data_IF_777655436434
#
_entry.id   IF_777655436434
#
_cell.length_a   1.000
_cell.length_b   1.000
_cell.length_c   1.000
_cell.angle_alpha   90.00
_cell.angle_beta   90.00
_cell.angle_gamma   90.00
#
_symmetry.space_group_name_H-M   'P 1'
#
loop_
_entity.id
_entity.type
_entity.pdbx_description
1 polymer ?
#
# COMPACT_ATOMS: atom_id res chain seq x y z
N UNK A 1 7.26 -7.47 14.07
CA UNK A 1 8.10 -7.39 14.82
C UNK A 1 8.31 -8.93 14.77
N UNK A 2 9.42 -9.37 14.28
CA UNK A 2 9.76 -10.99 14.54
C UNK A 2 10.76 -10.44 15.24
N UNK A 3 10.93 -11.08 16.17
CA UNK A 3 12.55 -10.78 17.58
C UNK A 3 12.81 -9.19 17.49
N UNK A 4 12.09 -8.35 18.20
CA UNK A 4 12.46 -7.19 18.13
C UNK A 4 12.55 -6.61 17.07
N UNK A 5 12.98 -6.96 16.34
CA UNK A 5 13.31 -6.09 14.73
C UNK A 5 12.41 -6.01 13.67
N UNK A 6 12.64 -4.52 13.46
CA UNK A 6 11.73 -4.36 12.11
C UNK A 6 11.41 -4.57 10.65
N UNK A 7 10.07 -5.37 10.78
CA UNK A 7 10.03 -6.37 9.19
C UNK A 7 10.71 -5.47 7.85
N UNK A 8 11.54 -5.99 7.10
CA UNK A 8 12.29 -5.38 5.84
C UNK A 8 11.66 -5.81 4.66
N UNK A 9 10.65 -7.14 4.98
CA UNK A 9 9.78 -7.04 3.68
C UNK A 9 9.03 -6.13 3.50
N UNK A 10 8.59 -5.52 1.80
CA UNK A 10 8.00 -4.47 1.42
C UNK A 10 6.20 -5.53 2.08
N UNK A 11 5.23 -4.58 2.34
CA UNK A 11 4.00 -5.15 2.43
C UNK A 11 3.57 -5.62 1.19
N UNK A 12 2.55 -7.02 1.21
CA UNK A 12 1.95 -7.72 0.03
C UNK A 12 0.42 -7.68 0.35
N UNK A 13 0.12 -7.00 1.46
CA UNK A 13 -1.24 -7.02 1.99
C UNK A 13 -2.03 -5.85 2.67
N UNK A 14 -2.86 -5.19 2.26
CA UNK A 14 -3.98 -4.20 3.34
C UNK A 14 -4.65 -5.51 3.89
N UNK A 15 -4.91 -4.40 4.91
CA UNK A 15 -5.54 -5.22 6.40
C UNK A 15 -6.73 -4.44 6.69
N UNK A 16 -8.07 -5.01 6.50
CA UNK A 16 -9.04 -4.41 6.67
C UNK A 16 -9.98 -5.05 7.52
N UNK A 17 -11.18 -4.32 8.64
CA UNK A 17 -11.96 -4.88 9.45
C UNK A 17 -13.47 -4.65 8.54
N UNK A 18 -14.13 -5.75 8.25
CA UNK A 18 -15.05 -5.90 7.47
C UNK A 18 -16.47 -5.79 8.45
N UNK A 19 -17.09 -4.58 9.02
CA UNK A 19 -18.35 -4.37 10.00
C UNK A 19 -19.74 -4.26 9.06
N UNK A 20 -20.35 -5.07 8.99
CA UNK A 20 -21.93 -5.10 8.21
C UNK A 20 -21.72 -4.69 6.69
N UNK A 21 -22.04 -3.16 6.50
CA UNK A 21 -21.90 -2.57 5.10
C UNK A 21 -20.73 -1.93 4.99
N UNK A 22 -19.93 -1.88 6.17
CA UNK A 22 -18.67 -0.92 5.87
C UNK A 22 -17.15 -1.53 6.11
N UNK A 23 -15.59 -0.92 5.47
CA UNK A 23 -15.08 -1.54 5.95
C UNK A 23 -13.65 -0.19 6.14
N UNK A 24 -13.14 -0.91 7.02
CA UNK A 24 -12.03 -0.13 7.67
C UNK A 24 -10.80 -0.29 7.80
N UNK A 25 -9.91 -0.03 7.03
CA UNK A 25 -8.20 0.19 6.78
C UNK A 25 -7.55 0.19 7.81
N UNK A 26 -7.08 -0.81 8.66
CA UNK A 26 -6.09 -0.68 9.92
C UNK A 26 -4.84 -0.70 9.74
N UNK A 27 -4.67 -1.13 8.72
CA UNK A 27 -2.62 -1.14 8.26
C UNK A 27 -2.47 -2.15 6.76
N UNK A 28 -1.26 -2.37 6.58
CA UNK A 28 -0.60 -3.18 5.79
C UNK A 28 0.43 -4.43 6.30
N UNK A 29 0.47 -5.10 5.61
CA UNK A 29 1.58 -6.34 6.37
C UNK A 29 2.20 -7.27 5.11
N UNK A 30 3.37 -8.02 5.50
CA UNK A 30 3.50 -8.71 4.83
C UNK A 30 3.02 -10.50 5.05
N UNK A 31 2.87 -11.20 3.99
CA UNK A 31 2.59 -12.60 4.13
C UNK A 31 3.20 -13.37 5.40
N UNK A 32 4.58 -13.10 6.03
CA UNK A 32 4.43 -13.55 7.57
C UNK A 32 4.22 -12.81 8.72
N UNK A 33 3.60 -11.86 8.35
CA UNK A 33 3.06 -10.95 9.30
C UNK A 33 1.53 -11.12 9.74
N UNK A 34 1.01 -12.01 8.95
CA UNK A 34 -0.27 -11.92 8.76
C UNK A 34 -0.72 -12.42 10.38
N UNK A 35 -0.01 -13.60 10.61
CA UNK A 35 -0.95 -14.42 11.77
C UNK A 35 -0.59 -13.52 13.10
N UNK A 36 0.57 -12.59 13.12
CA UNK A 36 0.81 -11.93 14.52
C UNK A 36 -0.37 -10.50 14.26
N UNK A 37 -0.09 -9.79 13.00
CA UNK A 37 -0.90 -9.07 12.90
C UNK A 37 -2.70 -9.16 13.17
N UNK A 38 -3.13 -10.37 12.74
CA UNK A 38 -4.55 -10.57 13.00
C UNK A 38 -4.64 -10.80 14.81
N UNK A 39 -3.65 -11.60 15.22
CA UNK A 39 -3.72 -11.30 16.66
C UNK A 39 -4.37 -10.29 17.42
N UNK A 40 -3.61 -9.44 16.65
CA UNK A 40 -3.40 -7.63 17.70
C UNK A 40 -4.64 -7.55 17.09
N UNK A 41 -4.81 -7.44 16.05
CA UNK A 41 -6.47 -7.08 15.52
C UNK A 41 -7.65 -7.70 16.17
N UNK A 42 -7.69 -8.66 16.30
CA UNK A 42 -8.31 -9.45 17.33
C UNK A 42 -8.19 -9.00 18.83
N UNK A 43 -6.99 -8.95 19.26
CA UNK A 43 -6.97 -8.20 20.82
C UNK A 43 -7.17 -6.95 21.12
N UNK A 44 -6.86 -6.26 19.73
CA UNK A 44 -8.14 -4.87 19.91
C UNK A 44 -8.92 -4.78 19.72
N UNK A 45 -9.58 -5.40 18.88
CA UNK A 45 -11.55 -6.07 18.95
C UNK A 45 -12.31 -6.18 20.27
N UNK A 46 -11.38 -7.01 20.79
CA UNK A 46 -11.60 -7.26 22.17
C UNK A 46 -11.55 -6.16 23.20
N UNK A 47 -10.32 -5.63 23.33
CA UNK A 47 -10.56 -3.88 24.14
C UNK A 47 -11.57 -2.66 23.38
N UNK A 48 -12.25 -2.99 22.29
CA UNK A 48 -13.20 -2.49 21.51
C UNK A 48 -12.91 -0.99 21.80
N UNK A 49 -11.36 -1.00 21.27
CA UNK A 49 -10.24 -0.29 20.93
C UNK A 49 -11.13 0.03 19.21
N UNK A 50 -11.05 -0.86 17.87
CA UNK A 50 -11.45 -1.03 17.12
C UNK A 50 -12.63 -1.98 16.91
N UNK A 51 -13.81 -1.31 15.74
CA UNK A 51 -14.78 -2.39 15.46
C UNK A 51 -14.90 -4.06 15.58
N UNK A 52 -16.04 -4.46 16.09
CA UNK A 52 -15.93 -6.05 15.84
C UNK A 52 -16.41 -6.04 14.45
N UNK A 53 -15.36 -6.87 13.69
CA UNK A 53 -15.69 -7.39 12.44
C UNK A 53 -14.69 -7.95 12.11
N UNK A 54 -14.98 -8.57 10.93
CA UNK A 54 -14.31 -10.04 10.15
C UNK A 54 -12.76 -9.41 9.64
N UNK A 55 -11.75 -9.50 9.69
CA UNK A 55 -10.69 -9.33 9.26
C UNK A 55 -10.61 -9.71 7.80
N UNK A 56 -9.94 -8.72 6.96
CA UNK A 56 -9.63 -8.97 5.82
C UNK A 56 -8.39 -8.90 5.22
N UNK A 57 -8.06 -9.52 4.22
CA UNK A 57 -6.16 -9.28 3.56
C UNK A 57 -6.63 -9.05 2.10
N UNK A 58 -6.47 -8.52 1.64
CA UNK A 58 -6.43 -7.58 0.58
C UNK A 58 -4.97 -7.80 0.07
N UNK A 59 -4.46 -8.73 -1.54
CA UNK A 59 -3.73 -8.41 -2.14
C UNK A 59 -3.32 -7.01 -2.14
N UNK A 60 -1.58 -6.53 -2.40
CA UNK A 60 -1.27 -5.49 -3.11
C UNK A 60 -0.75 -5.79 -4.49
N UNK A 61 -1.17 -4.41 -5.21
CA UNK A 61 -0.25 -4.74 -6.72
C UNK A 61 0.64 -3.87 -6.97
N UNK A 62 2.11 -4.14 -6.83
CA UNK A 62 2.95 -3.46 -6.99
C UNK A 62 2.98 -3.00 -8.16
N UNK A 63 2.86 -1.38 -8.08
CA UNK A 63 2.84 -0.70 -9.17
C UNK A 63 4.54 0.40 -9.12
N UNK A 64 4.87 0.21 -10.17
CA UNK A 64 6.47 0.72 -10.11
C UNK A 64 6.25 2.20 -11.02
N UNK A 65 6.22 3.38 -10.13
CA UNK A 65 6.09 4.19 -11.28
C UNK A 65 7.42 5.08 -11.39
N UNK A 66 8.19 5.09 -12.23
CA UNK A 66 9.27 7.03 -12.26
C UNK A 66 8.96 7.94 -11.39
N UNK A 67 9.55 8.38 -10.62
CA UNK A 67 9.38 9.56 -10.10
C UNK A 67 9.85 10.38 -10.31
N UNK A 68 8.98 11.54 -11.16
CA UNK A 68 9.10 12.70 -11.87
C UNK A 68 8.57 13.67 -10.62
N UNK A 69 9.74 14.52 -10.34
CA UNK A 69 9.67 15.79 -9.75
C UNK A 69 9.00 16.95 -10.09
N UNK A 70 8.40 16.82 -12.04
CA UNK A 70 7.35 18.22 -12.14
C UNK A 70 8.31 19.37 -12.62
N UNK A 71 9.46 19.35 -12.49
CA UNK A 71 10.57 20.33 -12.65
C UNK A 71 11.14 20.21 -14.05
N UNK A 72 11.76 21.70 -13.97
CA UNK A 72 13.16 21.23 -15.90
C UNK A 72 13.63 20.24 -16.34
N UNK A 73 14.17 19.35 -15.31
CA UNK A 73 14.83 18.31 -15.53
C UNK A 73 13.79 17.26 -16.04
N UNK A 74 12.91 16.93 -15.49
CA UNK A 74 11.45 15.94 -16.45
C UNK A 74 11.39 16.27 -17.56
N UNK A 75 11.60 17.46 -18.18
CA UNK A 75 11.14 17.80 -19.53
C UNK A 75 11.69 17.00 -20.41
N UNK A 76 10.79 16.13 -21.04
CA UNK A 76 11.17 15.61 -22.55
C UNK A 76 11.11 16.07 -23.83
N UNK A 77 12.82 16.75 -24.71
CA UNK A 77 13.06 17.20 -25.56
C UNK A 77 12.03 16.92 -26.74
N UNK A 78 11.12 17.25 -27.05
CA UNK A 78 10.31 16.64 -28.49
C UNK A 78 11.01 17.26 -29.69
N UNK A 79 12.04 16.07 -30.15
CA UNK A 79 12.46 16.75 -31.53
C UNK A 79 11.70 17.12 -33.17
N UNK A 80 11.09 18.02 -33.16
CA UNK A 80 10.43 18.44 -33.97
C UNK A 80 11.00 18.83 -35.45
N UNK A 81 11.61 17.47 -35.96
CA UNK A 81 12.48 17.34 -36.88
C UNK A 81 11.25 17.72 -38.82
N UNK A 82 10.13 18.02 -38.33
CA UNK A 82 9.28 17.81 -39.51
C UNK A 82 8.94 19.39 -39.72
N UNK A 83 9.70 20.34 -38.65
CA UNK A 83 9.39 21.93 -38.52
C UNK A 83 10.36 22.38 -40.23
N UNK A 84 11.73 21.71 -40.74
CA UNK A 84 12.29 22.06 -41.73
C UNK A 84 11.88 21.47 -43.08
N UNK A 85 10.91 21.03 -43.14
CA UNK A 85 10.33 20.81 -44.71
C UNK A 85 9.26 21.83 -45.28
N UNK A 86 8.90 23.22 -44.46
CA UNK A 86 8.39 24.08 -44.99
C UNK A 86 8.75 25.01 -44.88
N UNK A 87 10.60 25.47 -45.51
CA UNK A 87 10.93 26.50 -46.12
C UNK A 87 11.40 25.93 -47.58
#
# INVERSE_FOLDING_TARGET
MENGKQCVNPPEFVVSVVVEKDEYMVGVTCNNHKQIVSGKIQFLQNEERIPRGKISFSPLKVVGTDCIHGDADDFVQLDTQLAKKLK
#
